data_IF_209545217519
#
_entry.id   IF_209545217519
#
_cell.length_a   1.000
_cell.length_b   1.000
_cell.length_c   1.000
_cell.angle_alpha   90.00
_cell.angle_beta   90.00
_cell.angle_gamma   90.00
#
_symmetry.space_group_name_H-M   'P 1'
#
loop_
_entity.id
_entity.type
_entity.pdbx_description
1 polymer ?
#
# COMPACT_ATOMS: atom_id res chain seq x y z
N UNK A 1 21.69 -2.21 -24.70
CA UNK A 1 22.89 -2.61 -23.83
C UNK A 1 21.43 -3.08 -22.46
N UNK A 2 21.38 -4.09 -22.09
CA UNK A 2 20.43 -4.73 -21.51
C UNK A 2 20.82 -4.52 -20.17
N UNK A 3 20.62 -3.45 -19.34
CA UNK A 3 20.84 -3.68 -17.62
C UNK A 3 20.51 -4.80 -17.20
N UNK A 4 21.31 -5.85 -16.27
CA UNK A 4 21.03 -7.20 -16.01
C UNK A 4 20.74 -6.23 -14.84
N UNK A 5 19.18 -6.33 -14.68
CA UNK A 5 18.35 -5.69 -13.23
C UNK A 5 18.98 -6.85 -12.49
N UNK A 6 19.65 -6.75 -11.16
CA UNK A 6 19.52 -7.67 -10.19
C UNK A 6 18.47 -7.71 -9.71
N UNK A 7 17.51 -8.86 -9.92
CA UNK A 7 16.61 -9.46 -8.91
C UNK A 7 16.65 -10.03 -7.70
N UNK A 8 16.23 -9.25 -7.06
CA UNK A 8 16.42 -9.84 -5.63
C UNK A 8 14.30 -10.57 -5.56
N UNK A 9 14.49 -11.41 -4.77
CA UNK A 9 13.67 -12.01 -4.25
C UNK A 9 13.01 -11.56 -2.35
N UNK A 10 11.98 -11.28 -2.23
CA UNK A 10 11.39 -10.80 -1.33
C UNK A 10 9.64 -11.12 -0.91
N UNK A 11 9.20 -10.98 0.07
CA UNK A 11 7.48 -11.54 0.39
C UNK A 11 6.87 -9.92 0.64
N UNK A 12 5.73 -10.02 -0.20
CA UNK A 12 4.59 -8.63 -0.66
C UNK A 12 4.19 -9.06 0.74
N UNK A 13 3.91 -7.98 1.23
CA UNK A 13 3.34 -7.19 2.84
C UNK A 13 2.25 -7.89 2.98
N UNK A 14 1.57 -7.01 1.52
CA UNK A 14 -0.32 -7.62 1.46
C UNK A 14 -0.47 -8.82 1.17
N UNK A 15 -0.33 -9.34 0.49
CA UNK A 15 -0.47 -10.71 -0.08
C UNK A 15 0.39 -12.02 0.48
N UNK A 16 1.18 -11.54 1.17
CA UNK A 16 1.93 -12.55 1.77
C UNK A 16 3.01 -13.15 0.56
N UNK A 17 2.56 -13.20 -0.52
CA UNK A 17 3.48 -14.15 -1.17
C UNK A 17 4.85 -13.67 -2.15
N UNK A 18 5.54 -14.83 -2.30
CA UNK A 18 6.96 -14.48 -2.64
C UNK A 18 6.93 -13.65 -4.17
N UNK A 19 7.96 -12.67 -4.81
CA UNK A 19 8.09 -11.76 -5.69
C UNK A 19 9.21 -11.57 -6.12
N UNK A 20 10.04 -11.86 -7.34
CA UNK A 20 10.84 -11.00 -7.78
C UNK A 20 10.63 -9.20 -7.77
N UNK A 21 12.07 -8.50 -7.55
CA UNK A 21 11.89 -7.17 -7.93
C UNK A 21 13.25 -6.83 -7.48
N UNK A 22 13.27 -5.52 -8.41
CA UNK A 22 14.67 -4.44 -8.13
C UNK A 22 14.72 -3.67 -7.12
N UNK A 23 15.73 -3.94 -6.48
CA UNK A 23 15.52 -3.07 -4.68
C UNK A 23 15.06 -1.61 -5.18
N UNK A 24 15.22 -0.83 -6.48
CA UNK A 24 15.08 0.67 -6.74
C UNK A 24 14.15 1.02 -7.06
N UNK A 25 13.31 -0.42 -7.24
CA UNK A 25 11.72 -0.21 -8.23
C UNK A 25 10.76 -0.66 -7.71
N UNK A 26 10.68 -1.29 -6.56
CA UNK A 26 9.98 -1.67 -5.75
C UNK A 26 9.19 -0.87 -5.11
N UNK A 27 8.12 -0.68 -4.92
CA UNK A 27 6.73 -0.11 -3.93
C UNK A 27 7.06 -0.59 -2.27
N UNK A 28 7.98 0.44 -1.37
CA UNK A 28 8.03 -0.01 -0.07
C UNK A 28 6.82 0.96 1.06
N UNK A 29 6.77 0.44 1.96
CA UNK A 29 6.06 0.91 2.89
C UNK A 29 7.01 1.11 4.19
N UNK A 30 6.83 1.94 5.31
CA UNK A 30 7.21 1.77 6.36
C UNK A 30 6.42 1.48 7.33
N UNK A 31 6.49 0.42 8.15
CA UNK A 31 5.66 -0.72 8.58
C UNK A 31 6.61 -0.92 10.25
N UNK A 32 5.63 -0.01 11.57
CA UNK A 32 5.89 -0.07 12.61
C UNK A 32 5.45 -1.55 12.63
N UNK A 33 6.78 -2.49 13.64
CA UNK A 33 6.31 -3.89 13.65
C UNK A 33 5.36 -4.09 14.87
N UNK A 34 5.86 -2.88 16.13
CA UNK A 34 4.46 -3.13 17.07
C UNK A 34 3.09 -3.05 16.89
N UNK A 35 2.77 -1.96 16.25
CA UNK A 35 1.26 -1.74 15.76
C UNK A 35 0.72 -2.28 14.48
N UNK A 36 1.83 -3.05 13.87
CA UNK A 36 2.08 -3.80 12.49
C UNK A 36 0.84 -2.58 11.22
N UNK A 37 0.92 -1.65 11.71
CA UNK A 37 0.60 -0.50 10.36
C UNK A 37 1.84 0.68 9.81
N UNK A 38 1.42 0.96 8.59
CA UNK A 38 2.29 2.45 7.66
C UNK A 38 2.48 3.19 9.10
N UNK A 39 3.78 3.71 9.03
CA UNK A 39 3.98 5.11 9.75
C UNK A 39 3.31 6.30 9.66
N UNK A 40 2.78 6.64 10.70
CA UNK A 40 1.88 7.63 10.93
C UNK A 40 0.16 7.31 10.25
N UNK A 41 -0.24 5.54 10.02
CA UNK A 41 -1.44 5.69 10.34
C UNK A 41 -2.20 5.24 11.37
N UNK A 42 -3.11 5.77 12.04
CA UNK A 42 -3.50 5.45 13.45
C UNK A 42 -4.98 4.14 13.02
N UNK A 43 -4.99 3.34 14.28
CA UNK A 43 -5.91 2.22 13.99
C UNK A 43 -7.30 2.49 13.15
N UNK A 44 -7.92 3.52 13.58
CA UNK A 44 -8.95 3.93 12.60
C UNK A 44 -8.68 4.19 11.28
N UNK A 45 -7.45 4.60 10.66
CA UNK A 45 -7.36 4.50 9.48
C UNK A 45 -7.11 6.00 8.72
N UNK A 46 -6.88 6.62 10.05
CA UNK A 46 -6.46 8.00 10.28
C UNK A 46 -4.72 8.62 9.99
N UNK A 47 -4.78 9.65 9.64
CA UNK A 47 -3.20 9.99 9.34
C UNK A 47 -2.92 10.79 10.55
N UNK A 48 -1.35 10.73 11.45
CA UNK A 48 -0.98 11.06 12.47
C UNK A 48 0.33 11.29 11.74
N UNK A 49 1.07 11.92 12.81
CA UNK A 49 2.53 12.05 12.89
C UNK A 49 3.19 11.06 13.73
N UNK A 50 4.23 10.29 13.06
CA UNK A 50 4.47 9.01 13.55
C UNK A 50 5.81 9.25 14.78
N UNK A 51 5.66 8.97 16.11
CA UNK A 51 6.32 9.06 17.29
C UNK A 51 8.11 8.90 16.64
N UNK A 52 9.24 9.85 17.32
CA UNK A 52 10.47 9.18 16.92
C UNK A 52 11.03 7.49 17.18
N UNK A 53 10.17 7.09 18.51
CA UNK A 53 10.65 5.89 18.60
C UNK A 53 10.00 5.16 17.88
N UNK A 54 8.48 5.07 17.17
CA UNK A 54 7.82 4.50 15.96
C UNK A 54 8.84 4.65 14.53
N UNK A 55 9.50 5.62 14.15
CA UNK A 55 10.01 6.13 13.27
C UNK A 55 11.59 5.54 13.44
N UNK A 56 12.16 5.01 14.12
CA UNK A 56 13.21 4.40 14.82
C UNK A 56 13.03 2.70 14.46
N UNK A 57 11.94 2.28 14.68
CA UNK A 57 12.20 0.78 15.02
C UNK A 57 11.10 0.36 13.60
N UNK A 58 10.51 1.50 12.66
CA UNK A 58 10.57 1.35 11.68
C UNK A 58 10.99 0.52 10.76
N UNK A 59 10.18 -0.63 9.58
CA UNK A 59 10.60 -1.44 8.61
C UNK A 59 10.24 -1.46 7.34
N UNK A 60 11.02 -1.45 6.34
CA UNK A 60 10.76 -1.31 5.04
C UNK A 60 9.94 -2.64 4.86
N UNK A 61 9.07 -2.64 4.31
CA UNK A 61 8.42 -3.50 4.16
C UNK A 61 7.76 -3.83 1.90
N UNK A 62 7.85 -4.77 1.57
CA UNK A 62 7.91 -4.95 0.11
C UNK A 62 6.60 -5.21 -0.57
N UNK A 63 6.18 -4.39 -1.70
CA UNK A 63 4.69 -4.38 -2.11
C UNK A 63 4.53 -4.65 -3.63
N UNK A 64 4.31 -6.20 -3.48
CA UNK A 64 4.25 -6.78 -5.14
C UNK A 64 3.11 -5.65 -6.22
N UNK A 65 3.56 -5.64 -7.61
CA UNK A 65 2.97 -4.72 -8.23
C UNK A 65 1.62 -4.95 -8.55
N UNK A 66 0.49 -6.15 -7.97
CA UNK A 66 -0.65 -6.08 -8.33
C UNK A 66 -1.32 -5.81 -7.22
N UNK A 67 -0.40 -6.07 -6.35
CA UNK A 67 -1.16 -5.47 -5.08
C UNK A 67 -1.98 -3.92 -4.83
N UNK A 68 -0.47 -3.00 -5.18
CA UNK A 68 -0.28 -1.62 -5.75
C UNK A 68 -1.28 -1.63 -6.76
N UNK A 69 -1.49 -2.20 -8.04
CA UNK A 69 -2.51 -1.75 -8.88
C UNK A 69 -4.03 -1.88 -8.29
N UNK A 70 -4.34 -2.81 -7.30
CA UNK A 70 -5.23 -3.57 -6.51
C UNK A 70 -6.26 -1.92 -5.69
N UNK A 71 -4.72 -1.68 -4.90
CA UNK A 71 -5.04 -0.68 -3.61
C UNK A 71 -5.27 0.72 -5.14
N UNK A 72 -4.90 0.67 -5.55
CA UNK A 72 -5.43 1.84 -6.70
C UNK A 72 -6.33 1.90 -7.31
N UNK A 73 -6.83 0.80 -7.72
CA UNK A 73 -8.43 0.87 -8.37
C UNK A 73 -9.64 0.49 -7.01
N UNK A 74 -9.22 0.27 -5.94
CA UNK A 74 -9.87 0.32 -4.98
C UNK A 74 -9.89 2.17 -4.13
N UNK A 75 -9.10 2.81 -4.48
CA UNK A 75 -8.71 4.15 -4.32
C UNK A 75 -9.93 5.13 -5.44
N UNK A 76 -9.76 4.73 -6.68
CA UNK A 76 -10.59 5.10 -7.70
C UNK A 76 -12.03 4.64 -7.67
N UNK A 77 -12.21 3.58 -7.10
CA UNK A 77 -13.92 3.57 -6.65
C UNK A 77 -14.62 4.44 -5.76
N UNK A 78 -13.62 4.31 -4.71
CA UNK A 78 -13.73 5.12 -3.66
C UNK A 78 -13.99 6.60 -3.37
N UNK A 79 -13.09 7.21 -4.94
CA UNK A 79 -13.35 8.68 -4.87
C UNK A 79 -13.82 8.61 -6.09
N UNK A 80 -15.02 7.79 -6.61
CA UNK A 80 -16.20 8.27 -7.66
C UNK A 80 -17.06 8.63 -7.05
N UNK A 81 -17.40 9.61 -8.09
CA UNK A 81 -18.83 10.74 -7.31
C UNK A 81 -19.72 9.53 -7.39
N UNK A 82 -20.77 9.70 -5.64
CA UNK A 82 -22.07 8.91 -6.03
C UNK A 82 -23.02 9.20 -7.12
N UNK A 83 -23.38 8.58 -8.02
CA UNK A 83 -24.31 8.88 -9.43
C UNK A 83 -25.25 9.60 -8.12
N UNK A 84 -25.75 10.23 -8.40
CA UNK A 84 -26.78 11.09 -8.15
C UNK A 84 -27.98 10.11 -8.67
N UNK A 85 -28.53 9.97 -7.04
CA UNK A 85 -30.25 9.43 -7.07
C UNK A 85 -30.84 10.04 -7.84
N UNK A 86 -31.11 10.04 -9.24
CA UNK A 86 -32.33 10.46 -10.17
C UNK A 86 -32.41 8.93 -10.75
N UNK A 87 -33.78 8.61 -10.12
CA UNK A 87 -34.49 7.33 -11.00
C UNK A 87 -34.97 6.29 -10.00
N UNK A 88 -35.86 7.23 -9.25
CA UNK A 88 -37.00 6.12 -8.26
C UNK A 88 -38.22 7.02 -8.92
N UNK A 89 -38.27 7.32 -9.62
CA UNK A 89 -39.82 7.80 -10.42
C UNK A 89 -40.68 6.75 -10.83
N UNK A 90 -41.28 5.97 -10.07
CA UNK A 90 -41.90 4.76 -10.21
C UNK A 90 -43.64 5.73 -10.83
N UNK A 91 -43.80 4.78 -12.26
CA UNK A 91 -45.27 5.49 -12.45
C UNK A 91 -46.42 5.26 -11.82
#
# INVERSE_FOLDING_TARGET
MADEQITTIGRCYLCKRTFGFAPGSVMTVLMDPETNLPLGMTLSGGQREPTPEAAARSVEEHVCPDCVGRVKQLKEFMDSPVPPFKTWQRP
#
